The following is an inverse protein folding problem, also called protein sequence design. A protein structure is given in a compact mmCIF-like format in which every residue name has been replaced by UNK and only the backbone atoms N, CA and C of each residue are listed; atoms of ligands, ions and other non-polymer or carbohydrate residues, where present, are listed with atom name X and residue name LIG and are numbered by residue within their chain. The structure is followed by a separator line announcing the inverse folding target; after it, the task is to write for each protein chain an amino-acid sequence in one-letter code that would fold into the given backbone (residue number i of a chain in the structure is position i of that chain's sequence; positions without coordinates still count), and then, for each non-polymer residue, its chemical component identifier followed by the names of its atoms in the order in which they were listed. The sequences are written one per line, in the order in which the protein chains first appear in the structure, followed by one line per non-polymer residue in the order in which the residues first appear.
data_IF_125628647459
#
_entry.id   IF_125628647459
#
_cell.length_a   1.000
_cell.length_b   1.000
_cell.length_c   1.000
_cell.angle_alpha   90.00
_cell.angle_beta   90.00
_cell.angle_gamma   90.00
#
_symmetry.space_group_name_H-M   'P 1'
#
loop_
_entity.id
_entity.type
_entity.pdbx_description
1 polymer ?
#
# COMPACT_ATOMS: atom_id res chain seq x y z
N UNK A 1 -7.13 24.09 -10.40
CA UNK A 1 -8.49 23.71 -10.31
C UNK A 1 -8.98 23.96 -11.27
N UNK A 2 -9.26 24.66 -12.09
CA UNK A 2 -10.10 24.73 -13.10
C UNK A 2 -9.94 23.69 -14.18
N UNK A 3 -8.24 23.85 -14.87
CA UNK A 3 -8.39 22.61 -15.94
C UNK A 3 -8.62 21.48 -15.24
N UNK A 4 -8.89 20.86 -14.31
CA UNK A 4 -8.99 19.58 -13.74
C UNK A 4 -10.28 19.52 -13.51
N UNK A 5 -11.47 20.43 -13.18
CA UNK A 5 -12.49 20.67 -13.33
C UNK A 5 -13.02 20.34 -14.38
N UNK A 6 -12.48 21.15 -15.71
CA UNK A 6 -12.82 21.05 -17.26
C UNK A 6 -12.27 19.41 -17.62
N UNK A 7 -11.78 19.42 -17.29
CA UNK A 7 -11.26 17.72 -17.76
C UNK A 7 -12.31 16.89 -17.09
N UNK A 8 -12.48 16.74 -15.85
CA UNK A 8 -13.58 16.29 -15.30
C UNK A 8 -15.17 16.27 -15.76
N UNK A 9 -15.46 17.12 -16.25
CA UNK A 9 -16.65 17.70 -16.69
C UNK A 9 -16.66 16.80 -18.61
N UNK A 10 -15.50 16.75 -18.99
CA UNK A 10 -15.36 16.09 -20.35
C UNK A 10 -15.56 14.66 -20.38
N UNK A 11 -14.92 14.17 -19.17
CA UNK A 11 -14.69 12.79 -19.09
C UNK A 11 -16.00 12.25 -18.84
N UNK A 12 -17.01 12.98 -17.60
CA UNK A 12 -18.11 12.88 -17.10
C UNK A 12 -19.07 13.06 -18.65
N UNK A 13 -19.03 14.08 -20.01
CA UNK A 13 -20.05 13.72 -21.06
C UNK A 13 -19.59 12.94 -21.37
N UNK A 14 -18.51 12.35 -22.36
CA UNK A 14 -18.09 11.12 -22.65
C UNK A 14 -18.15 9.88 -22.01
N UNK A 15 -18.02 9.80 -21.01
CA UNK A 15 -18.81 8.77 -20.38
C UNK A 15 -20.53 8.29 -20.30
N UNK A 16 -20.73 9.41 -20.14
CA UNK A 16 -22.04 9.20 -20.30
C UNK A 16 -23.07 9.17 -21.97
N UNK A 17 -22.42 9.51 -22.46
CA UNK A 17 -22.58 9.70 -23.91
C UNK A 17 -22.54 8.14 -24.84
N UNK A 18 -20.88 7.44 -24.08
CA UNK A 18 -20.95 6.22 -24.38
C UNK A 18 -21.42 5.31 -24.30
N UNK A 19 -21.59 5.38 -22.92
CA UNK A 19 -23.42 4.82 -22.13
C UNK A 19 -24.28 4.54 -22.38
N UNK A 20 -24.80 5.49 -23.14
CA UNK A 20 -26.11 6.21 -23.71
C UNK A 20 -25.97 5.32 -25.19
N UNK A 21 -25.06 4.94 -25.69
CA UNK A 21 -25.02 4.80 -26.75
C UNK A 21 -24.38 3.14 -26.67
N UNK A 22 -24.00 2.53 -25.85
CA UNK A 22 -24.22 1.00 -25.90
C UNK A 22 -25.18 0.31 -25.55
N UNK A 23 -26.29 0.71 -24.88
CA UNK A 23 -27.12 0.12 -24.19
C UNK A 23 -26.81 -0.89 -23.18
N UNK A 24 -25.78 -0.93 -22.39
CA UNK A 24 -25.05 -1.69 -21.73
C UNK A 24 -25.89 -1.52 -20.13
N UNK A 25 -26.32 -2.06 -19.69
CA UNK A 25 -27.25 -2.23 -18.57
C UNK A 25 -26.41 -2.85 -17.72
N UNK A 26 -24.92 -2.92 -17.24
CA UNK A 26 -24.53 -3.29 -16.15
C UNK A 26 -23.44 -2.08 -15.84
N UNK A 27 -24.16 -1.35 -14.74
CA UNK A 27 -23.85 -0.39 -14.13
C UNK A 27 -22.11 -0.41 -13.15
N UNK A 28 -21.94 -1.81 -13.45
CA UNK A 28 -20.61 -2.28 -12.59
C UNK A 28 -19.90 -3.55 -13.98
N UNK A 29 -19.33 -3.17 -14.36
CA UNK A 29 -18.32 -4.38 -15.29
C UNK A 29 -17.18 -3.88 -14.50
N UNK A 30 -17.37 -5.22 -13.84
CA UNK A 30 -15.69 -6.08 -13.28
C UNK A 30 -15.28 -6.22 -14.23
N UNK A 31 -13.64 -5.17 -14.59
CA UNK A 31 -13.02 -5.92 -15.71
C UNK A 31 -12.36 -7.27 -15.39
N UNK A 32 -11.96 -7.44 -16.31
CA UNK A 32 -10.97 -9.07 -16.57
C UNK A 32 -10.28 -9.23 -15.81
N UNK A 33 -9.60 -8.10 -14.89
CA UNK A 33 -8.64 -8.31 -14.02
C UNK A 33 -9.31 -8.74 -12.57
N UNK A 34 -10.61 -8.51 -12.14
CA UNK A 34 -11.37 -9.18 -11.09
C UNK A 34 -10.99 -10.41 -11.33
N UNK A 35 -11.36 -10.87 -12.47
CA UNK A 35 -11.35 -12.50 -12.65
C UNK A 35 -10.11 -13.58 -12.57
N UNK A 36 -9.02 -12.48 -12.17
CA UNK A 36 -7.75 -13.16 -11.99
C UNK A 36 -7.65 -13.21 -10.61
N UNK A 37 -7.59 -14.12 -10.04
CA UNK A 37 -7.21 -14.45 -8.25
C UNK A 37 -6.41 -14.17 -7.92
N UNK A 38 -5.12 -13.86 -8.42
CA UNK A 38 -3.64 -13.68 -8.00
C UNK A 38 -4.24 -11.41 -8.11
N UNK A 39 -4.84 -10.84 -8.65
CA UNK A 39 -4.78 -9.55 -8.54
C UNK A 39 -5.52 -9.40 -6.72
N UNK A 40 -7.07 -9.86 -6.93
CA UNK A 40 -7.27 -10.28 -5.74
C UNK A 40 -7.13 -10.27 -4.21
N UNK A 41 -6.00 -11.46 -4.85
CA UNK A 41 -5.06 -11.72 -3.26
C UNK A 41 -4.27 -11.03 -3.26
N UNK A 42 -3.78 -10.12 -4.05
CA UNK A 42 -2.49 -9.25 -3.94
C UNK A 42 -2.80 -7.67 -3.23
N UNK A 43 -4.45 -7.39 -3.54
CA UNK A 43 -5.75 -6.39 -3.23
C UNK A 43 -5.67 -6.82 -2.00
N UNK A 44 -6.58 -7.76 -1.47
CA UNK A 44 -6.62 -8.04 -0.06
C UNK A 44 -5.58 -8.35 0.65
N UNK A 45 -4.29 -8.56 0.28
CA UNK A 45 -2.82 -8.88 1.17
C UNK A 45 -2.73 -7.62 1.16
N UNK A 46 -2.45 -6.94 0.50
CA UNK A 46 -2.26 -4.95 0.75
C UNK A 46 -2.92 -4.60 1.59
N UNK A 47 -4.13 -4.44 1.76
CA UNK A 47 -5.22 -4.31 2.74
C UNK A 47 -5.07 -4.70 4.01
N UNK A 48 -4.81 -6.36 3.76
CA UNK A 48 -4.89 -6.78 5.26
C UNK A 48 -2.85 -6.81 5.77
N UNK A 49 -2.23 -6.19 5.56
CA UNK A 49 -1.00 -5.92 5.48
C UNK A 49 -1.04 -4.29 6.31
N UNK A 50 -1.72 -3.46 5.86
CA UNK A 50 -1.73 -2.16 6.32
C UNK A 50 -3.22 -2.30 8.13
N UNK A 51 -4.11 -3.09 7.51
CA UNK A 51 -4.56 -3.53 8.91
C UNK A 51 -3.99 -3.97 10.00
N UNK A 52 -2.98 -4.85 9.52
CA UNK A 52 -1.79 -5.53 10.30
C UNK A 52 -1.12 -4.41 10.97
N UNK A 53 -0.39 -3.79 10.17
CA UNK A 53 0.75 -2.83 10.41
C UNK A 53 0.00 -1.85 11.45
N UNK A 54 -1.48 -1.17 11.16
CA UNK A 54 -2.39 -0.09 12.21
C UNK A 54 -2.06 -0.71 14.09
N UNK A 55 -2.44 -2.24 13.60
CA UNK A 55 -2.64 -2.40 15.19
C UNK A 55 -1.69 -3.34 15.83
N UNK A 56 -0.55 -3.63 14.91
CA UNK A 56 0.41 -4.30 15.61
C UNK A 56 1.80 -3.55 15.62
N UNK A 57 2.08 -2.07 15.37
CA UNK A 57 3.10 -1.19 15.29
C UNK A 57 3.13 -0.90 16.79
N UNK A 58 2.29 -0.75 17.19
CA UNK A 58 2.37 0.09 18.99
C UNK A 58 2.90 -0.68 19.74
N UNK A 59 2.34 -2.08 19.31
CA UNK A 59 3.10 -3.35 20.30
C UNK A 59 4.31 -3.79 19.29
N UNK A 60 4.60 -3.92 18.42
CA UNK A 60 6.67 -4.68 17.85
C UNK A 60 7.21 -3.42 17.78
N UNK A 61 6.83 -2.56 17.84
CA UNK A 61 7.52 -0.94 16.96
C UNK A 61 8.17 -0.92 15.49
N UNK A 62 8.01 -0.37 15.40
CA UNK A 62 8.42 0.31 14.19
C UNK A 62 9.53 -0.42 13.39
N UNK A 63 10.81 -1.13 14.04
CA UNK A 63 11.70 -1.74 13.69
C UNK A 63 11.39 -2.90 12.92
N UNK A 64 10.53 -3.81 13.84
CA UNK A 64 9.84 -5.02 13.41
C UNK A 64 8.79 -4.91 12.45
N UNK A 65 7.81 -4.26 12.88
CA UNK A 65 6.65 -4.28 12.04
C UNK A 65 6.74 -3.31 10.50
N UNK A 66 7.77 -2.39 10.53
CA UNK A 66 8.53 -1.96 9.33
C UNK A 66 9.14 -3.19 7.96
N UNK A 67 9.68 -3.73 9.20
CA UNK A 67 10.59 -5.84 8.14
C UNK A 67 9.37 -6.38 7.83
N UNK A 68 8.94 -6.88 8.38
CA UNK A 68 7.72 -7.21 8.76
C UNK A 68 6.56 -6.77 7.34
N UNK A 69 6.09 -5.54 7.44
CA UNK A 69 5.18 -4.86 6.48
C UNK A 69 6.11 -5.02 4.67
N UNK A 70 7.13 -4.75 4.81
CA UNK A 70 7.92 -4.01 3.50
C UNK A 70 8.09 -5.90 2.89
N UNK A 71 8.33 -6.73 3.98
CA UNK A 71 8.45 -8.44 3.41
C UNK A 71 7.11 -8.84 2.55
N UNK A 72 6.29 -8.54 3.37
CA UNK A 72 5.07 -9.11 2.76
C UNK A 72 4.45 -7.98 1.56
N UNK A 73 4.86 -7.31 1.27
CA UNK A 73 4.68 -6.51 0.38
C UNK A 73 5.61 -6.56 -0.72
N UNK A 74 6.92 -7.12 -0.60
CA UNK A 74 7.16 -7.11 -1.83
C UNK A 74 7.27 -8.82 -2.35
N UNK A 75 7.10 -9.58 -1.46
CA UNK A 75 6.56 -11.00 -1.66
C UNK A 75 5.06 -10.68 -2.49
N UNK A 76 4.01 -10.09 -2.27
CA UNK A 76 2.82 -9.69 -3.00
C UNK A 76 3.05 -9.10 -4.36
N UNK A 77 4.21 -8.20 -4.29
CA UNK A 77 4.09 -7.39 -5.85
C UNK A 77 5.69 -8.61 -6.30
N UNK A 78 5.88 -9.68 -5.72
CA UNK A 78 6.41 -10.79 -6.86
C UNK A 78 8.31 -10.71 -6.76
N UNK A 79 8.69 -9.80 -5.62
CA UNK A 79 9.90 -9.72 -5.55
C UNK A 79 11.01 -10.97 -5.52
N UNK A 80 12.01 -11.26 -6.45
CA UNK A 80 12.65 -12.74 -5.74
C UNK A 80 12.68 -12.83 -4.32
N UNK A 81 12.40 -13.92 -4.04
CA UNK A 81 12.20 -14.27 -2.47
C UNK A 81 13.49 -13.49 -1.65
N UNK A 82 15.07 -14.12 -2.55
CA UNK A 82 16.05 -13.84 -2.24
C UNK A 82 16.43 -12.51 -1.79
N UNK A 83 15.70 -11.62 -1.93
CA UNK A 83 15.80 -10.70 -2.29
C UNK A 83 15.20 -9.23 -1.01
N UNK A 84 13.77 -10.17 -0.76
CA UNK A 84 13.05 -9.57 -0.06
C UNK A 84 13.74 -9.40 1.28
N UNK A 85 13.76 -10.34 2.39
CA UNK A 85 14.25 -9.80 3.61
C UNK A 85 15.72 -9.04 3.44
N UNK A 86 16.40 -8.67 2.38
CA UNK A 86 17.91 -8.31 3.00
C UNK A 86 17.14 -6.40 2.44
N UNK A 87 16.39 -6.34 1.48
CA UNK A 87 15.88 -5.10 0.88
C UNK A 87 15.16 -4.47 1.96
N UNK A 88 14.13 -5.65 2.50
CA UNK A 88 13.05 -5.02 3.65
C UNK A 88 13.67 -4.66 5.36
N UNK A 89 14.98 -5.38 5.54
CA UNK A 89 15.63 -5.00 6.30
C UNK A 89 16.25 -3.34 5.92
N UNK A 90 16.92 -2.94 4.98
CA UNK A 90 17.68 -1.77 4.88
C UNK A 90 16.76 -0.96 4.71
N UNK A 91 15.76 -1.13 3.68
CA UNK A 91 15.21 -0.37 3.86
C UNK A 91 13.93 0.65 5.13
N UNK A 92 14.07 -0.59 6.23
CA UNK A 92 13.22 0.13 7.69
C UNK A 92 14.66 0.58 7.91
N UNK A 93 15.81 -0.13 8.15
CA UNK A 93 16.83 0.87 8.78
C UNK A 93 17.15 1.97 8.27
N UNK A 94 16.82 2.36 6.84
CA UNK A 94 17.00 3.77 6.47
C UNK A 94 15.87 4.76 6.53
N UNK A 95 14.67 4.17 6.43
CA UNK A 95 13.58 4.94 7.23
C UNK A 95 13.92 5.12 8.76
N UNK A 96 14.15 4.17 9.69
CA UNK A 96 14.37 4.44 10.91
C UNK A 96 15.58 5.77 10.99
N UNK A 97 16.54 5.38 10.54
CA UNK A 97 17.87 6.48 10.55
C UNK A 97 17.37 8.04 9.88
N UNK A 98 16.54 7.80 9.21
CA UNK A 98 15.97 9.45 8.55
C UNK A 98 15.08 9.82 9.15
N UNK A 99 14.47 9.18 9.98
CA UNK A 99 13.41 9.74 10.54
C UNK A 99 13.57 10.15 12.34
N UNK A 100 14.78 9.37 12.97
CA UNK A 100 15.76 9.52 14.26
C UNK A 100 16.40 10.93 13.56
N UNK A 101 17.67 11.03 12.97
CA UNK A 101 18.57 11.44 12.59
C UNK A 101 18.21 12.88 12.09
N UNK A 102 17.51 12.75 10.75
CA UNK A 102 16.39 13.84 9.39
C UNK A 102 15.44 14.86 10.25
N UNK A 103 14.44 13.87 10.62
CA UNK A 103 13.24 14.28 11.31
C UNK A 103 13.07 14.44 12.51
N UNK A 104 14.12 14.18 13.45
CA UNK A 104 14.04 13.51 15.09
C UNK A 104 12.37 13.82 15.73
N UNK A 105 11.98 12.39 15.42
CA UNK A 105 10.51 12.43 15.75
C UNK A 105 11.10 10.88 16.37
N UNK A 106 10.74 10.84 17.83
CA UNK A 106 11.14 9.30 18.50
C UNK A 106 9.98 8.77 17.80
N UNK A 107 10.39 7.61 16.61
CA UNK A 107 9.31 6.86 16.83
C UNK A 107 9.27 5.46 17.43
N UNK A 108 7.79 4.99 17.40
CA UNK A 108 7.64 3.63 18.89
C UNK A 108 8.28 3.02 18.37
N UNK A 109 9.15 2.38 19.44
CA UNK A 109 9.76 1.53 19.53
C UNK A 109 9.20 0.29 20.33
N UNK A 110 7.61 0.27 21.18
CA UNK A 110 7.28 -0.93 20.67
C UNK A 110 7.92 -1.47 22.24
N UNK A 111 7.65 -3.15 22.23
CA UNK A 111 8.25 -4.04 22.72
C UNK A 111 10.12 -3.74 22.98
N UNK A 112 10.56 -2.96 22.23
CA UNK A 112 12.23 -2.58 22.46
C UNK A 112 12.21 -1.02 23.09
N UNK A 113 11.38 -1.01 23.60
CA UNK A 113 11.74 0.08 24.46
C UNK A 113 12.34 -0.29 25.52
N UNK A 114 12.63 -0.87 26.31
CA UNK A 114 13.51 -1.57 27.03
C UNK A 114 14.90 -1.60 26.56
N UNK A 115 15.03 -1.43 25.26
CA UNK A 115 16.61 -1.07 24.49
C UNK A 115 16.81 0.11 24.13
N UNK A 116 16.00 0.71 24.32
CA UNK A 116 16.46 2.27 24.15
C UNK A 116 17.85 2.87 24.34
N UNK A 117 18.52 3.33 23.64
CA UNK A 117 19.72 3.88 23.80
C UNK A 117 19.99 4.94 23.22
#
# INVERSE_FOLDING_TARGET
AVALAVCGALLVVKGLAVRRAREDPHWVRFDEWVSSSRHVVALALTVGVNAFYILVVDWLGFMLSGVIYLSVLFWVFGVRAKWIVPIALLVTLGIHYAFYKLLRVPLPWGILQGVAW
#
